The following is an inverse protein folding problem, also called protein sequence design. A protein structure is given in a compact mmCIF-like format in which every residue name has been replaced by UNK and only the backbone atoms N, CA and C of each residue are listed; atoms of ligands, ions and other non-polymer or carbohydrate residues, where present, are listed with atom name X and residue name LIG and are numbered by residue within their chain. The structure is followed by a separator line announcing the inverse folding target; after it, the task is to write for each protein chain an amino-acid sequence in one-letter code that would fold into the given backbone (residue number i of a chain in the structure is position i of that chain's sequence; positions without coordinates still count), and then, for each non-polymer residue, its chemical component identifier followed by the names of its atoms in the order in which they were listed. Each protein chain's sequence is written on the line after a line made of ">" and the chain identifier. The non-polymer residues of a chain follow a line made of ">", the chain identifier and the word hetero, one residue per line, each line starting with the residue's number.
data_IF_078276820461
#
_entry.id   IF_078276820461
#
_cell.length_a   1.000
_cell.length_b   1.000
_cell.length_c   1.000
_cell.angle_alpha   90.00
_cell.angle_beta   90.00
_cell.angle_gamma   90.00
#
_symmetry.space_group_name_H-M   'P 1'
#
loop_
_entity.id
_entity.type
_entity.pdbx_description
1 polymer ?
#
# COMPACT_ATOMS: atom_id res chain seq x y z
N UNK A 1 15.40 2.98 -26.84
CA UNK A 1 16.23 2.27 -25.35
C UNK A 1 14.25 2.40 -25.36
N UNK A 2 13.96 1.25 -24.24
CA UNK A 2 12.32 0.71 -23.80
C UNK A 2 12.57 1.65 -22.11
N UNK A 3 11.75 2.58 -22.64
CA UNK A 3 12.00 3.70 -21.69
C UNK A 3 10.76 3.18 -20.77
N UNK A 4 10.67 2.89 -19.40
CA UNK A 4 9.35 2.86 -18.20
C UNK A 4 8.15 3.70 -18.94
N UNK A 5 8.14 5.03 -19.21
CA UNK A 5 7.62 5.79 -20.03
C UNK A 5 6.74 5.22 -21.33
N UNK A 6 7.00 4.22 -21.93
CA UNK A 6 6.60 3.75 -22.98
C UNK A 6 5.13 3.17 -22.57
N UNK A 7 5.14 2.80 -21.33
CA UNK A 7 3.91 2.18 -20.60
C UNK A 7 2.82 3.17 -20.50
N UNK A 8 3.39 4.10 -20.10
CA UNK A 8 1.78 5.20 -19.76
C UNK A 8 1.65 5.63 -21.47
N UNK A 9 0.08 5.24 -21.84
CA UNK A 9 -0.62 5.42 -22.69
C UNK A 9 -2.25 6.50 -21.41
N UNK A 10 -1.62 8.45 -21.29
CA UNK A 10 -2.78 8.89 -21.67
C UNK A 10 -3.51 9.57 -22.84
N UNK A 11 -4.72 9.86 -22.51
CA UNK A 11 -5.67 10.80 -23.80
C UNK A 11 -4.78 12.02 -23.05
N UNK A 12 -4.71 12.95 -24.36
CA UNK A 12 -4.32 14.19 -24.52
C UNK A 12 -2.49 14.45 -24.42
N UNK A 13 -2.05 13.92 -24.32
CA UNK A 13 -0.15 13.95 -24.15
C UNK A 13 -0.01 15.00 -22.89
N UNK A 14 -0.76 14.39 -21.54
CA UNK A 14 -0.61 14.84 -20.59
C UNK A 14 0.49 14.12 -19.79
N UNK A 15 1.45 15.38 -19.35
CA UNK A 15 2.67 15.16 -18.73
C UNK A 15 2.35 14.15 -17.49
N UNK A 16 3.19 12.34 -17.83
CA UNK A 16 3.08 11.58 -17.03
C UNK A 16 3.25 12.05 -15.42
N UNK A 17 2.63 11.79 -14.55
CA UNK A 17 2.70 12.16 -12.78
C UNK A 17 3.98 11.32 -12.01
N UNK A 18 4.43 12.07 -11.52
CA UNK A 18 5.79 11.11 -10.62
C UNK A 18 4.80 9.50 -10.38
N UNK A 19 4.14 9.16 -9.99
CA UNK A 19 3.36 8.20 -9.61
C UNK A 19 2.89 7.42 -10.47
N UNK A 20 2.80 7.95 -11.69
CA UNK A 20 3.10 7.08 -12.76
C UNK A 20 3.89 6.48 -13.73
N UNK A 21 5.27 7.28 -13.06
CA UNK A 21 6.41 6.92 -13.78
C UNK A 21 7.08 5.64 -13.02
N UNK A 22 6.97 5.67 -11.39
CA UNK A 22 6.85 4.81 -10.60
C UNK A 22 6.62 3.20 -10.41
N UNK A 23 5.48 3.59 -10.91
CA UNK A 23 4.44 2.21 -11.74
C UNK A 23 4.93 1.38 -12.69
N UNK A 24 5.23 2.91 -13.83
CA UNK A 24 5.96 2.62 -14.75
C UNK A 24 7.05 1.77 -14.73
N UNK A 25 7.86 2.15 -14.00
CA UNK A 25 8.98 1.39 -13.65
C UNK A 25 9.36 0.40 -13.30
N UNK A 26 8.71 0.17 -12.11
CA UNK A 26 8.56 -0.81 -11.65
C UNK A 26 7.79 -2.48 -12.60
N UNK A 27 6.76 -2.12 -13.49
CA UNK A 27 6.47 -2.96 -14.60
C UNK A 27 7.60 -3.63 -15.25
N UNK A 28 8.62 -2.38 -15.82
CA UNK A 28 9.67 -2.24 -16.38
C UNK A 28 10.44 -3.39 -15.66
N UNK A 29 11.18 -3.01 -14.59
CA UNK A 29 11.80 -3.91 -14.10
C UNK A 29 11.25 -5.56 -13.72
N UNK A 30 9.59 -5.80 -13.75
CA UNK A 30 9.40 -6.93 -13.50
C UNK A 30 9.35 -7.65 -14.79
N UNK A 31 9.00 -7.50 -15.97
CA UNK A 31 9.00 -7.81 -16.99
C UNK A 31 10.68 -7.92 -17.78
N UNK A 32 11.90 -7.44 -17.13
CA UNK A 32 12.53 -8.23 -17.44
C UNK A 32 13.75 -9.33 -16.23
N UNK A 33 13.07 -9.22 -15.06
CA UNK A 33 13.15 -10.27 -13.90
C UNK A 33 12.44 -11.51 -14.45
N UNK A 34 11.07 -11.91 -15.36
CA UNK A 34 10.29 -12.74 -15.55
C UNK A 34 10.05 -12.66 -16.86
N UNK A 35 10.83 -13.82 -17.71
CA UNK A 35 10.35 -13.97 -18.97
C UNK A 35 9.13 -14.66 -19.40
N UNK A 36 8.22 -15.00 -18.47
CA UNK A 36 6.97 -15.45 -18.61
C UNK A 36 6.08 -14.53 -18.47
N UNK A 37 6.43 -13.99 -17.96
CA UNK A 37 5.45 -12.43 -17.43
C UNK A 37 5.41 -11.53 -19.05
N UNK A 38 6.82 -11.30 -19.81
CA UNK A 38 7.20 -10.39 -20.42
C UNK A 38 6.36 -10.04 -22.34
N UNK A 39 5.58 -11.20 -21.94
CA UNK A 39 4.50 -11.31 -23.33
C UNK A 39 3.12 -10.27 -22.92
N UNK A 40 2.61 -10.66 -21.73
CA UNK A 40 1.54 -10.19 -21.13
C UNK A 40 1.63 -8.57 -20.65
N UNK A 41 3.14 -7.99 -19.85
CA UNK A 41 3.01 -6.89 -19.74
C UNK A 41 3.30 -6.29 -20.79
N UNK A 42 4.26 -6.54 -21.81
CA UNK A 42 4.36 -5.48 -23.01
C UNK A 42 2.67 -4.95 -23.57
N UNK A 43 1.91 -5.73 -23.67
CA UNK A 43 0.96 -5.37 -24.41
C UNK A 43 -0.02 -4.47 -23.41
N UNK A 44 0.00 -4.05 -22.17
CA UNK A 44 -0.22 -3.89 -21.19
C UNK A 44 0.31 -2.43 -20.75
N UNK A 45 -0.76 -1.17 -20.68
CA UNK A 45 -0.48 0.16 -20.40
C UNK A 45 -1.29 0.77 -19.43
N UNK A 46 -0.51 1.97 -19.08
CA UNK A 46 -1.29 2.48 -17.49
C UNK A 46 -2.34 3.68 -18.37
N UNK A 47 -3.07 4.14 -17.99
CA UNK A 47 -3.87 5.27 -18.33
C UNK A 47 -4.10 6.48 -17.35
N UNK A 48 -4.22 6.02 -16.17
CA UNK A 48 -3.70 6.81 -14.67
C UNK A 48 -3.16 5.86 -13.36
N UNK A 49 -2.84 6.45 -12.93
CA UNK A 49 -2.50 6.22 -11.16
C UNK A 49 -2.33 7.08 -10.26
N UNK A 50 -3.04 7.05 -9.18
CA UNK A 50 -3.08 7.36 -8.30
C UNK A 50 -3.07 6.58 -6.61
N UNK A 51 -2.06 7.22 -6.14
CA UNK A 51 -2.03 6.94 -4.60
C UNK A 51 -3.04 7.00 -3.40
N UNK A 52 -3.48 6.00 -2.91
CA UNK A 52 -4.66 5.91 -1.83
C UNK A 52 -4.36 5.36 -0.79
N UNK A 53 -4.66 6.40 0.25
CA UNK A 53 -3.64 5.92 1.25
C UNK A 53 -5.29 5.55 2.38
N UNK A 54 -5.22 4.28 2.23
CA UNK A 54 -6.75 3.38 3.15
C UNK A 54 -6.54 3.80 4.94
N UNK A 55 -6.95 4.46 5.32
CA UNK A 55 -7.23 4.61 6.86
C UNK A 55 -8.23 3.70 7.51
N UNK A 56 -8.66 2.44 8.10
CA UNK A 56 -9.82 2.12 8.62
C UNK A 56 -10.52 2.78 9.95
N UNK A 57 -11.59 3.45 8.91
CA UNK A 57 -12.25 4.05 9.48
C UNK A 57 -13.18 3.46 10.00
N UNK A 58 -12.47 2.92 11.57
CA UNK A 58 -13.50 2.05 13.02
C UNK A 58 -12.45 1.74 13.76
N UNK A 59 -11.33 1.54 14.37
CA UNK A 59 -11.02 0.74 15.70
C UNK A 59 -10.23 2.05 16.49
N UNK A 60 -11.00 3.30 16.54
CA UNK A 60 -9.92 4.69 17.16
C UNK A 60 -11.02 5.15 18.93
N UNK A 61 -11.98 3.81 18.80
CA UNK A 61 -12.99 4.40 20.34
C UNK A 61 -13.11 2.71 21.00
N UNK A 62 -11.99 2.33 21.05
CA UNK A 62 -11.59 1.08 21.97
C UNK A 62 -10.91 2.27 23.20
N UNK A 63 -11.81 2.74 24.07
CA UNK A 63 -10.94 2.93 25.48
C UNK A 63 -10.40 2.11 26.17
N UNK A 64 -9.14 2.24 27.30
CA UNK A 64 -8.78 1.24 27.66
C UNK A 64 -9.34 0.99 29.08
N UNK A 65 -10.27 0.03 28.92
CA UNK A 65 -11.24 -0.47 30.02
C UNK A 65 -10.29 -0.59 31.46
N UNK A 66 -10.44 0.60 31.98
CA UNK A 66 -8.95 1.13 33.46
C UNK A 66 -10.13 -0.70 34.21
N UNK A 67 -8.64 -1.86 34.26
CA UNK A 67 -9.22 -2.37 35.19
C UNK A 67 -8.59 -2.25 36.80
N UNK A 68 -9.23 -1.18 37.14
CA UNK A 68 -9.07 -0.96 38.55
C UNK A 68 -10.25 -1.37 39.85
N UNK A 69 -10.04 -1.74 40.56
CA UNK A 69 -10.32 -2.02 41.79
C UNK A 69 -11.28 -3.65 41.22
N UNK A 70 -10.55 -4.39 42.20
CA UNK A 70 -11.24 -5.79 43.05
C UNK A 70 -10.17 -5.95 43.51
N UNK A 71 -9.18 -5.40 44.29
CA UNK A 71 -8.22 -6.33 45.20
C UNK A 71 -8.63 -6.02 46.88
N UNK A 72 -9.06 -7.34 47.00
CA UNK A 72 -9.73 -7.19 48.31
C UNK A 72 -8.15 -7.37 49.63
N UNK A 73 -8.35 -5.97 50.02
CA UNK A 73 -7.44 -6.20 51.34
C UNK A 73 -8.31 -6.80 52.23
N UNK A 74 -7.94 -8.33 52.64
CA UNK A 74 -8.09 -8.70 54.37
C UNK A 74 -7.28 -9.45 54.61
N UNK A 75 -6.56 -9.11 55.86
CA UNK A 75 -6.39 -9.79 56.97
C UNK A 75 -4.91 -10.64 56.75
N UNK A 76 -3.81 -10.22 57.13
CA UNK A 76 -3.00 -11.28 57.96
C UNK A 76 -3.53 -12.05 58.98
N UNK A 77 -3.26 -13.34 59.00
CA UNK A 77 -2.95 -13.97 60.38
C UNK A 77 -1.85 -14.22 60.76
N UNK A 78 -1.20 -13.52 62.20
CA UNK A 78 -0.15 -13.71 62.56
C UNK A 78 0.17 -15.04 63.20
N UNK A 79 1.22 -15.83 62.72
CA UNK A 79 2.07 -16.30 63.56
C UNK A 79 4.13 -16.50 63.75
#
# INVERSE_FOLDING_TARGET
>A
MFSAQNKIKKDKNAAPTECEEQVAQALFDLENTNQELKSELKDLYINQAVNMDWKPQGCCDLRPIQIEEIFPQDSSPSR
#
